data_IF_681878758184
#
_entry.id   IF_681878758184
#
_cell.length_a   1.000
_cell.length_b   1.000
_cell.length_c   1.000
_cell.angle_alpha   90.00
_cell.angle_beta   90.00
_cell.angle_gamma   90.00
#
_symmetry.space_group_name_H-M   'P 1'
#
loop_
_entity.id
_entity.type
_entity.pdbx_description
1 polymer ?
#
# COMPACT_ATOMS: atom_id res chain seq x y z
N UNK A 1 -17.14 2.51 -1.17
CA UNK A 1 -16.01 2.80 -0.72
C UNK A 1 -15.62 2.35 0.79
N UNK A 2 -16.28 2.52 1.45
CA UNK A 2 -15.83 2.07 2.75
C UNK A 2 -16.41 0.14 2.45
N UNK A 3 -16.77 -0.38 1.86
CA UNK A 3 -16.96 -1.78 1.84
C UNK A 3 -15.48 -2.47 1.18
N UNK A 4 -14.67 -1.67 0.39
CA UNK A 4 -13.69 -1.95 -0.50
C UNK A 4 -12.46 -2.27 0.66
N UNK A 5 -12.75 -0.50 1.50
CA UNK A 5 -11.48 -0.75 3.08
C UNK A 5 -11.62 -1.61 3.48
N UNK A 6 -13.14 -2.16 4.30
CA UNK A 6 -13.74 -3.01 5.25
C UNK A 6 -13.07 -4.58 4.75
N UNK A 7 -13.02 -4.45 3.79
CA UNK A 7 -12.67 -5.94 2.75
C UNK A 7 -11.33 -6.43 3.22
N UNK A 8 -10.54 -5.26 2.62
CA UNK A 8 -8.70 -5.13 2.31
C UNK A 8 -8.87 -5.16 4.05
N UNK A 9 -9.15 -4.57 5.28
CA UNK A 9 -8.94 -4.66 6.67
C UNK A 9 -9.36 -6.29 6.77
N UNK A 10 -10.63 -6.94 6.54
CA UNK A 10 -10.88 -8.32 6.88
C UNK A 10 -9.96 -9.17 6.58
N UNK A 11 -9.62 -9.14 5.36
CA UNK A 11 -8.11 -10.09 4.68
C UNK A 11 -6.85 -10.07 5.62
N UNK A 12 -6.63 -8.71 5.61
CA UNK A 12 -5.42 -8.75 6.70
C UNK A 12 -5.51 -9.31 7.75
N UNK A 13 -7.02 -9.03 8.63
CA UNK A 13 -6.56 -9.59 9.81
C UNK A 13 -7.15 -11.27 10.01
N UNK A 14 -7.82 -11.67 8.65
CA UNK A 14 -7.69 -13.26 8.49
C UNK A 14 -6.08 -13.73 8.32
N UNK A 15 -5.13 -13.00 8.18
CA UNK A 15 -3.92 -13.03 7.57
C UNK A 15 -2.82 -13.14 8.96
N UNK A 16 -3.29 -12.41 10.30
CA UNK A 16 -2.47 -12.06 10.98
C UNK A 16 -2.78 -12.62 12.13
N UNK A 17 -3.85 -13.26 12.79
CA UNK A 17 -4.41 -13.77 13.09
C UNK A 17 -3.78 -15.03 13.64
N UNK A 18 -3.35 -16.19 13.71
CA UNK A 18 -2.90 -16.87 14.39
C UNK A 18 -2.15 -16.51 15.87
N UNK A 19 -1.64 -17.51 16.47
CA UNK A 19 -1.56 -17.52 17.79
C UNK A 19 -0.78 -16.98 18.34
N UNK A 20 0.20 -16.14 17.15
CA UNK A 20 1.27 -15.39 17.39
C UNK A 20 0.92 -13.81 17.21
N UNK A 21 -0.68 -13.85 17.15
CA UNK A 21 -1.31 -12.64 16.54
C UNK A 21 -0.30 -11.36 16.69
N UNK A 22 0.17 -10.83 17.90
CA UNK A 22 0.80 -9.64 17.94
C UNK A 22 1.69 -9.33 16.97
N UNK A 23 2.91 -10.40 17.04
CA UNK A 23 4.12 -10.50 16.66
C UNK A 23 3.82 -10.15 15.04
N UNK A 24 2.98 -11.25 14.41
CA UNK A 24 2.49 -10.69 13.24
C UNK A 24 2.04 -9.57 12.52
N UNK A 25 1.14 -9.04 13.60
CA UNK A 25 0.80 -7.52 13.19
C UNK A 25 2.16 -6.55 13.34
N UNK A 26 2.58 -6.86 14.31
CA UNK A 26 3.66 -5.70 14.54
C UNK A 26 4.77 -5.74 13.14
N UNK A 27 4.77 -7.34 12.66
CA UNK A 27 5.57 -7.03 11.89
C UNK A 27 5.17 -6.58 10.00
N UNK A 28 4.15 -6.99 10.11
CA UNK A 28 3.20 -6.21 8.69
C UNK A 28 2.89 -4.93 8.97
N UNK A 29 2.70 -4.16 9.90
CA UNK A 29 2.77 -2.57 10.26
C UNK A 29 4.45 -2.26 10.01
N UNK A 30 5.28 -2.76 10.50
CA UNK A 30 7.07 -2.35 10.32
C UNK A 30 6.47 -1.63 8.83
N UNK A 31 6.53 -3.46 8.20
CA UNK A 31 7.14 -3.84 6.73
C UNK A 31 6.51 -2.67 5.37
N UNK A 32 5.33 -2.16 6.33
CA UNK A 32 3.66 -1.45 5.34
C UNK A 32 4.42 0.03 5.55
N UNK A 33 4.99 -0.01 6.82
CA UNK A 33 5.46 1.49 7.48
C UNK A 33 6.81 2.00 6.39
N UNK A 34 7.43 0.99 6.55
CA UNK A 34 8.43 0.76 5.73
C UNK A 34 8.32 1.64 4.13
N UNK A 35 7.71 0.23 3.07
CA UNK A 35 6.87 1.02 2.24
C UNK A 35 6.42 2.47 1.98
N UNK A 36 5.73 2.58 3.14
CA UNK A 36 4.92 4.21 2.66
C UNK A 36 5.91 5.38 2.93
N UNK A 37 6.69 4.95 3.84
CA UNK A 37 8.17 6.24 3.88
C UNK A 37 8.77 5.99 2.53
N UNK A 38 9.36 4.88 2.05
CA UNK A 38 10.12 4.90 0.70
C UNK A 38 9.47 5.36 -0.65
N UNK A 39 7.86 5.06 -0.42
CA UNK A 39 7.29 5.77 -1.58
C UNK A 39 6.69 7.11 -1.51
N UNK A 40 6.19 7.43 -0.23
CA UNK A 40 5.07 8.10 -0.31
C UNK A 40 5.96 9.68 0.58
N UNK A 41 7.13 9.54 1.42
CA UNK A 41 7.81 10.53 1.54
C UNK A 41 6.90 11.97 1.19
N UNK A 42 6.99 12.99 1.91
CA UNK A 42 7.06 14.12 0.84
C UNK A 42 5.36 14.08 0.37
N UNK A 43 4.88 13.17 0.18
CA UNK A 43 3.55 13.47 -0.42
C UNK A 43 2.28 14.09 1.09
N UNK A 44 1.23 14.48 0.81
CA UNK A 44 0.32 14.64 1.83
C UNK A 44 -0.01 13.56 2.55
N UNK A 45 -0.19 13.89 3.83
CA UNK A 45 -0.46 12.29 4.24
C UNK A 45 -1.64 11.30 3.56
N UNK A 46 -2.80 11.98 3.13
CA UNK A 46 -3.78 11.48 2.50
C UNK A 46 -3.21 10.48 1.60
N UNK A 47 -2.20 11.10 0.60
CA UNK A 47 -1.24 10.53 -0.32
C UNK A 47 -0.44 8.87 0.46
N UNK A 48 -0.03 9.57 1.44
CA UNK A 48 0.66 7.92 2.74
C UNK A 48 -0.47 6.99 2.54
N UNK A 49 -1.63 7.43 3.30
CA UNK A 49 -2.59 6.43 3.25
C UNK A 49 -3.10 5.95 2.38
N UNK A 50 -3.21 6.48 1.00
CA UNK A 50 -3.67 6.11 -0.22
C UNK A 50 -2.23 5.29 -0.51
N UNK A 51 -1.15 5.33 -0.73
CA UNK A 51 -0.33 3.98 -0.89
C UNK A 51 -0.61 3.11 -0.03
N UNK A 52 -0.40 3.02 0.96
CA UNK A 52 -0.53 1.90 2.41
C UNK A 52 -2.15 0.80 1.67
N UNK A 53 -3.48 1.82 1.44
CA UNK A 53 -4.15 0.55 1.10
C UNK A 53 -4.25 0.15 -0.40
N UNK A 54 -3.25 0.99 -0.99
CA UNK A 54 -3.37 -0.10 -2.05
C UNK A 54 -2.88 -1.46 -2.19
N UNK A 55 -1.45 -1.16 -1.25
CA UNK A 55 -1.25 -2.87 -0.84
C UNK A 55 -1.90 -3.28 -0.57
N UNK A 56 -2.92 -3.19 0.62
CA UNK A 56 -3.90 -4.20 1.56
C UNK A 56 -5.26 -4.43 0.30
N UNK A 57 -5.40 -3.30 -0.96
CA UNK A 57 -6.16 -3.99 -1.81
C UNK A 57 -5.67 -4.75 -3.12
N UNK A 58 -4.51 -4.85 -2.67
CA UNK A 58 -3.61 -5.91 -3.72
C UNK A 58 -3.46 -7.15 -2.92
N UNK A 59 -3.63 -7.30 -1.39
CA UNK A 59 -3.90 -8.58 -1.15
C UNK A 59 -5.28 -8.82 -0.79
N UNK A 60 -6.19 -7.73 -1.08
CA UNK A 60 -7.41 -8.31 -1.00
C UNK A 60 -7.82 -9.45 -2.24
N UNK A 61 -7.21 -8.51 -3.27
CA UNK A 61 -7.56 -9.11 -4.98
C UNK A 61 -6.93 -10.78 -5.49
N UNK A 62 -7.49 -11.12 -6.08
CA UNK A 62 -6.81 -12.84 -6.14
C UNK A 62 -5.90 -12.74 -7.47
N UNK A 63 -5.51 -11.38 -8.17
CA UNK A 63 -4.87 -11.33 -9.04
C UNK A 63 -2.98 -11.08 -8.17
N UNK A 64 -3.03 -11.05 -6.96
CA UNK A 64 -2.11 -10.62 -6.24
C UNK A 64 -1.52 -11.75 -5.21
N UNK A 65 -0.60 -11.65 -4.74
CA UNK A 65 -0.21 -12.28 -3.58
C UNK A 65 -1.08 -12.04 -2.23
N UNK A 66 -1.54 -12.91 -1.53
CA UNK A 66 -2.61 -12.42 -0.42
C UNK A 66 -2.03 -12.18 1.01
N UNK A 67 -0.80 -11.79 1.24
CA UNK A 67 -0.06 -11.31 2.14
C UNK A 67 0.33 -9.96 2.35
N UNK A 68 0.64 -9.13 2.97
CA UNK A 68 1.51 -7.92 2.66
C UNK A 68 2.81 -7.90 1.99
N UNK A 69 3.21 -9.06 2.80
CA UNK A 69 5.24 -8.77 2.50
C UNK A 69 5.23 -9.77 0.73
N UNK A 70 4.71 -10.47 0.62
CA UNK A 70 4.01 -11.45 -0.89
C UNK A 70 3.67 -9.84 -2.28
N UNK A 71 3.22 -9.28 -1.10
CA UNK A 71 3.02 -7.69 -2.47
C UNK A 71 3.82 -7.11 -2.47
N UNK A 72 4.48 -6.83 -1.49
CA UNK A 72 5.47 -5.82 -1.57
C UNK A 72 6.56 -6.80 -2.08
N UNK A 73 7.04 -7.78 -2.05
CA UNK A 73 8.17 -8.33 -2.65
C UNK A 73 8.16 -8.78 -3.83
N UNK A 74 6.86 -8.70 -4.08
CA UNK A 74 6.11 -9.02 -5.18
C UNK A 74 7.47 -8.79 -6.54
N UNK A 75 8.45 -9.36 -7.03
CA UNK A 75 9.09 -9.07 -8.37
C UNK A 75 8.63 -8.17 -9.50
N UNK A 76 9.40 -7.16 -9.13
CA UNK A 76 9.40 -5.60 -10.06
C UNK A 76 8.14 -5.05 -9.68
N UNK A 77 7.73 -5.35 -8.26
CA UNK A 77 6.62 -4.07 -7.92
C UNK A 77 6.90 -3.48 -7.47
N UNK A 78 7.77 -2.62 -6.89
CA UNK A 78 8.55 -1.38 -6.18
C UNK A 78 9.67 -1.69 -6.30
N UNK A 79 10.27 -0.22 -6.68
CA UNK A 79 11.64 0.05 -7.06
C UNK A 79 12.03 -0.04 -5.86
N UNK A 80 11.87 0.83 -4.72
CA UNK A 80 12.69 0.96 -3.52
C UNK A 80 12.83 -0.36 -3.01
N UNK A 81 12.44 -2.15 -3.21
CA UNK A 81 12.77 -2.94 -2.66
C UNK A 81 13.97 -3.90 -3.26
N UNK A 82 14.35 -2.90 -4.96
CA UNK A 82 15.39 -3.27 -5.53
C UNK A 82 16.45 -2.03 -5.23
N UNK A 83 16.59 -0.92 -4.94
CA UNK A 83 17.15 -0.17 -4.53
C UNK A 83 17.90 -0.09 -3.08
N UNK A 84 17.16 -0.76 -2.33
CA UNK A 84 17.09 -0.87 -0.55
C UNK A 84 16.02 0.04 -0.02
N UNK A 85 15.80 1.20 -0.48
CA UNK A 85 15.16 2.34 0.16
C UNK A 85 13.96 1.77 0.91
N UNK A 86 13.19 0.56 1.11
CA UNK A 86 12.75 -0.31 1.63
C UNK A 86 13.16 -0.62 2.99
N UNK A 87 14.89 -0.56 3.12
CA UNK A 87 15.41 -0.44 4.37
C UNK A 87 15.59 0.30 5.35
N UNK A 88 15.18 2.17 5.29
CA UNK A 88 14.96 3.12 5.61
C UNK A 88 14.35 2.59 6.92
N UNK A 89 14.41 3.46 7.58
CA UNK A 89 14.10 3.59 9.50
C UNK A 89 12.40 4.60 8.77
N UNK A 90 11.33 4.23 9.16
CA UNK A 90 9.99 4.82 8.71
C UNK A 90 9.92 5.48 9.91
N UNK A 91 9.41 7.08 10.02
CA UNK A 91 9.26 7.96 10.34
C UNK A 91 7.97 7.76 10.96
N UNK A 92 7.44 8.44 11.86
CA UNK A 92 6.13 8.46 12.75
C UNK A 92 5.09 8.48 11.80
N UNK A 93 5.14 9.65 10.86
CA UNK A 93 3.78 9.73 10.06
C UNK A 93 4.03 8.72 9.36
N UNK A 94 4.60 8.11 8.54
CA UNK A 94 4.79 6.95 7.70
C UNK A 94 3.89 5.75 8.15
N UNK A 95 4.35 5.93 9.57
CA UNK A 95 3.72 4.49 10.25
C UNK A 95 2.39 4.95 10.76
N UNK A 96 1.79 5.95 11.17
CA UNK A 96 0.57 6.45 11.55
C UNK A 96 -0.76 6.19 10.16
N UNK A 97 -0.06 6.43 8.76
CA UNK A 97 -0.36 6.53 7.65
C UNK A 97 -0.78 4.97 7.51
N UNK A 98 0.06 3.63 7.87
CA UNK A 98 -0.04 2.23 7.62
C UNK A 98 -1.15 2.45 8.16
N UNK A 99 -0.89 2.70 9.75
CA UNK A 99 -1.93 1.63 10.83
C UNK A 99 -3.35 2.41 10.52
N UNK A 100 -3.54 3.70 9.64
CA UNK A 100 -4.61 4.01 9.48
C UNK A 100 -5.23 3.24 8.38
N UNK A 101 -4.36 2.81 7.62
CA UNK A 101 -5.19 1.77 6.34
C UNK A 101 -5.54 1.01 6.69
N UNK A 102 -4.84 0.41 7.43
CA UNK A 102 -5.00 -1.19 8.06
C UNK A 102 -6.48 -0.93 9.12
N UNK A 103 -6.52 0.01 9.61
CA UNK A 103 -7.75 -0.16 10.35
C UNK A 103 -9.20 0.53 9.27
N UNK A 104 -8.50 0.47 7.97
CA UNK A 104 -10.27 0.62 7.45
C UNK A 104 -10.26 1.52 6.20
N UNK A 105 -9.22 2.86 6.55
CA UNK A 105 -9.37 4.19 5.25
C UNK A 105 -8.54 3.86 4.31
N UNK A 106 -9.86 3.82 3.33
CA UNK A 106 -9.13 3.69 1.73
C UNK A 106 -9.61 5.18 1.21
N UNK A 107 -8.40 5.91 1.13
CA UNK A 107 -9.01 7.08 0.52
C UNK A 107 -9.09 7.13 -1.21
N UNK A 108 -8.61 5.87 -2.19
CA UNK A 108 -8.45 5.53 -3.27
C UNK A 108 -9.59 4.92 -3.90
N UNK A 109 -10.79 4.49 -3.31
CA UNK A 109 -12.15 3.61 -3.94
C UNK A 109 -11.20 2.00 -4.15
N UNK A 110 -10.52 1.95 -3.48
CA UNK A 110 -10.28 0.07 -3.81
C UNK A 110 -9.02 0.44 -5.57
N UNK A 111 -8.00 1.04 -4.95
CA UNK A 111 -6.98 1.41 -6.41
C UNK A 111 -5.98 0.26 -5.94
N UNK A 112 -5.74 -0.40 -6.84
CA UNK A 112 -4.92 -1.22 -7.08
C UNK A 112 -3.36 -0.74 -7.51
N UNK A 113 -3.30 0.22 -8.27
CA UNK A 113 -2.32 0.29 -8.97
C UNK A 113 -1.81 2.32 -8.44
N UNK A 114 -0.80 2.70 -8.16
CA UNK A 114 -0.41 4.40 -8.86
C UNK A 114 0.63 4.83 -9.54
N UNK A 115 0.93 5.90 -10.28
CA UNK A 115 1.91 6.10 -11.00
C UNK A 115 2.07 7.72 -10.63
N UNK A 116 3.44 8.16 -10.89
CA UNK A 116 3.98 9.51 -10.59
C UNK A 116 3.61 9.78 -12.57
N UNK A 117 2.80 10.71 -12.73
CA UNK A 117 2.27 10.67 -14.18
C UNK A 117 3.79 11.56 -14.81
N UNK A 118 4.65 12.17 -13.99
CA UNK A 118 5.79 12.96 -13.87
C UNK A 118 7.15 11.84 -14.69
N UNK A 119 7.10 10.86 -14.43
CA UNK A 119 8.16 10.17 -14.10
C UNK A 119 7.35 8.29 -14.74
N UNK A 120 6.45 8.12 -14.91
CA UNK A 120 5.83 7.38 -15.61
C UNK A 120 6.25 7.27 -16.99
N UNK A 121 6.71 5.71 -17.93
CA UNK A 121 7.18 5.71 -19.00
C UNK A 121 5.92 4.48 -19.51
N UNK A 122 5.78 3.93 -18.48
CA UNK A 122 4.92 2.64 -18.97
C UNK A 122 3.63 3.06 -19.74
N UNK A 123 3.45 2.51 -21.06
CA UNK A 123 2.03 2.66 -21.48
C UNK A 123 0.76 1.57 -21.03
N UNK A 124 1.54 0.65 -20.40
CA UNK A 124 -0.02 0.51 -20.18
C UNK A 124 -0.29 0.55 -18.20
N UNK A 125 0.65 1.66 -18.02
CA UNK A 125 -0.03 1.88 -16.36
C UNK A 125 -0.84 3.29 -16.67
N UNK A 126 -0.49 4.02 -17.80
CA UNK A 126 -1.35 4.71 -18.68
C UNK A 126 -2.50 4.80 -19.09
N UNK A 127 -2.15 3.05 -19.32
CA UNK A 127 -4.01 2.88 -20.11
C UNK A 127 -4.97 2.57 -18.84
N UNK A 128 -4.38 2.14 -17.83
CA UNK A 128 -5.35 1.76 -16.50
C UNK A 128 -6.10 2.72 -16.09
N UNK A 129 -7.74 2.45 -15.91
CA UNK A 129 -9.04 3.12 -15.46
C UNK A 129 -7.99 4.08 -14.35
N UNK A 130 -8.15 5.26 -14.44
CA UNK A 130 -7.70 6.39 -13.97
C UNK A 130 -8.95 6.63 -12.45
N UNK A 131 -8.96 6.59 -11.52
CA UNK A 131 -9.68 7.08 -10.12
C UNK A 131 -9.71 8.38 -10.05
N UNK A 132 -8.36 8.20 -9.44
CA UNK A 132 -8.91 9.87 -8.92
C UNK A 132 -6.82 10.59 -8.42
N UNK A 133 -6.55 11.49 -8.57
CA UNK A 133 -4.58 12.07 -7.89
C UNK A 133 -5.12 12.35 -6.47
N UNK A 134 -3.76 12.15 -5.84
CA UNK A 134 -3.46 12.75 -4.48
C UNK A 134 -2.10 12.65 -4.69
N UNK A 135 -1.91 14.19 -4.50
CA UNK A 135 -0.70 14.55 -4.43
C UNK A 135 0.48 14.45 -5.88
N UNK A 136 1.45 13.78 -5.88
CA UNK A 136 2.12 13.54 -7.67
C UNK A 136 1.68 12.86 -8.05
N UNK A 137 0.82 11.81 -7.67
CA UNK A 137 0.46 10.00 -7.66
C UNK A 137 -0.96 10.18 -8.32
N UNK A 138 -1.19 9.37 -9.61
CA UNK A 138 -2.32 8.80 -9.66
C UNK A 138 -2.72 7.83 -9.74
N UNK A 139 -3.79 7.58 -8.54
CA UNK A 139 -4.03 5.90 -8.19
C UNK A 139 -5.65 5.68 -9.49
N UNK A 140 -5.02 4.22 -9.70
CA UNK A 140 -6.13 3.47 -10.67
C UNK A 140 -6.54 1.78 -10.00
N UNK A 141 -7.28 1.48 -11.23
CA UNK A 141 -7.64 -0.22 -11.07
C UNK A 141 -6.93 -0.54 -12.08
#
# INVERSE_FOLDING_TARGET
>A
THCISSAASDVYKRQSKPASGNSSNNTDLNLLSKLVYAEARGEPYKGMVAVAASVLNRVANSKFPNTIAGVIYQSGAYTCVADGQINLSPNEQARKAAQDAINGWDPTSGCIYYFNPNTATSGWIWSRPQVMTIGKHIFCK
#
